data_IF_094489491366
#
_entry.id   IF_094489491366
#
_cell.length_a   1.000
_cell.length_b   1.000
_cell.length_c   1.000
_cell.angle_alpha   90.00
_cell.angle_beta   90.00
_cell.angle_gamma   90.00
#
_symmetry.space_group_name_H-M   'P 1'
#
loop_
_entity.id
_entity.type
_entity.pdbx_description
1 polymer ?
#
# COMPACT_ATOMS: atom_id res chain seq x y z
N UNK A 1 -10.81 -36.66 19.60
CA UNK A 1 -9.16 -36.77 19.75
C UNK A 1 -8.86 -35.99 20.43
N UNK A 2 -9.08 -35.71 21.76
CA UNK A 2 -8.96 -34.97 22.49
C UNK A 2 -8.65 -35.70 24.06
N UNK A 3 -8.72 -37.19 24.51
CA UNK A 3 -8.44 -37.75 25.07
C UNK A 3 -7.32 -38.82 25.33
N UNK A 4 -6.81 -38.54 24.35
CA UNK A 4 -5.10 -39.97 23.97
C UNK A 4 -4.30 -38.60 24.37
N UNK A 5 -4.42 -37.55 24.17
CA UNK A 5 -3.38 -36.80 24.69
C UNK A 5 -2.69 -36.85 26.05
N UNK A 6 -4.21 -36.83 26.92
CA UNK A 6 -3.48 -36.62 28.30
C UNK A 6 -2.93 -38.10 28.69
N UNK A 7 -3.12 -39.45 28.75
CA UNK A 7 -2.45 -40.19 29.29
C UNK A 7 -1.09 -40.56 28.88
N UNK A 8 -0.43 -40.13 27.85
CA UNK A 8 1.48 -40.24 27.48
C UNK A 8 2.16 -39.62 28.62
N UNK A 9 1.83 -38.49 29.06
CA UNK A 9 2.44 -37.51 30.10
C UNK A 9 2.54 -38.55 31.39
N UNK A 10 1.76 -39.22 31.73
CA UNK A 10 1.59 -39.92 33.28
C UNK A 10 2.58 -40.83 33.58
N UNK A 11 2.93 -41.51 32.57
CA UNK A 11 3.84 -42.51 32.58
C UNK A 11 5.53 -42.60 32.93
N UNK A 12 5.92 -41.54 32.53
CA UNK A 12 7.21 -41.38 32.68
C UNK A 12 7.84 -40.42 33.68
N UNK A 13 6.60 -40.71 34.63
CA UNK A 13 7.50 -39.93 35.89
C UNK A 13 7.82 -40.14 37.24
N UNK A 14 8.53 -41.76 37.12
CA UNK A 14 9.16 -42.74 38.60
C UNK A 14 10.31 -42.22 38.87
N UNK A 15 11.21 -41.67 38.19
CA UNK A 15 12.57 -41.97 38.64
C UNK A 15 13.48 -40.58 38.62
N UNK A 16 13.07 -39.57 38.90
CA UNK A 16 14.02 -38.65 39.16
C UNK A 16 13.45 -37.28 40.04
N UNK A 17 14.24 -36.60 40.70
CA UNK A 17 14.01 -35.77 42.13
C UNK A 17 13.11 -34.43 42.24
N UNK A 18 12.81 -34.28 43.38
CA UNK A 18 12.46 -32.73 43.59
C UNK A 18 12.41 -31.90 42.83
N UNK A 19 13.21 -31.78 41.74
CA UNK A 19 13.32 -30.17 40.62
C UNK A 19 12.12 -30.69 39.65
N UNK A 20 11.75 -31.68 38.98
CA UNK A 20 10.88 -32.01 38.42
C UNK A 20 9.55 -32.17 38.90
N UNK A 21 9.39 -32.54 39.71
CA UNK A 21 8.01 -31.99 40.56
C UNK A 21 7.61 -30.86 40.39
N UNK A 22 8.20 -29.94 40.75
CA UNK A 22 7.92 -28.59 40.80
C UNK A 22 7.83 -28.20 39.17
N UNK A 23 8.46 -28.62 38.45
CA UNK A 23 8.14 -28.24 36.58
C UNK A 23 7.10 -28.95 36.41
N UNK A 24 6.40 -29.80 37.01
CA UNK A 24 5.21 -30.51 36.39
C UNK A 24 3.96 -29.88 37.53
N UNK A 25 4.34 -29.50 38.48
CA UNK A 25 3.17 -28.56 39.26
C UNK A 25 2.84 -27.18 38.18
N UNK A 26 4.21 -26.60 37.74
CA UNK A 26 3.69 -25.47 37.01
C UNK A 26 3.41 -25.58 35.68
N UNK A 27 3.73 -26.66 35.04
CA UNK A 27 3.61 -27.16 33.43
C UNK A 27 1.54 -27.23 33.94
N UNK A 28 0.91 -28.11 34.75
CA UNK A 28 -0.29 -28.34 35.23
C UNK A 28 -0.75 -27.06 36.05
N UNK A 29 -0.61 -26.51 36.47
CA UNK A 29 -0.94 -25.10 36.65
C UNK A 29 -0.94 -24.23 35.58
N UNK A 30 0.04 -24.06 34.25
CA UNK A 30 -0.24 -23.68 33.49
C UNK A 30 -1.77 -24.28 32.54
N UNK A 31 -1.21 -25.82 32.05
CA UNK A 31 -2.11 -26.20 31.47
C UNK A 31 -3.85 -25.82 32.43
N UNK A 32 -3.95 -25.58 33.84
CA UNK A 32 -5.24 -25.25 33.86
C UNK A 32 -5.86 -24.24 33.62
N UNK A 33 -4.89 -23.36 33.16
CA UNK A 33 -4.70 -21.39 32.96
C UNK A 33 -5.23 -21.54 31.69
N UNK A 34 -4.55 -22.37 30.95
CA UNK A 34 -4.96 -22.46 28.89
C UNK A 34 -6.07 -23.19 29.04
N UNK A 35 -6.30 -23.81 29.78
CA UNK A 35 -7.98 -25.00 29.92
C UNK A 35 -8.90 -24.09 30.23
N UNK A 36 -8.96 -22.91 31.77
CA UNK A 36 -9.97 -21.95 31.90
C UNK A 36 -9.92 -20.69 30.75
N UNK A 37 -8.98 -20.50 30.29
CA UNK A 37 -8.79 -19.66 28.84
C UNK A 37 -9.12 -19.71 27.65
N UNK A 38 -9.43 -21.27 27.22
CA UNK A 38 -9.71 -21.82 26.04
C UNK A 38 -11.83 -21.33 26.39
N UNK A 39 -12.22 -22.05 27.64
CA UNK A 39 -13.53 -22.27 28.02
C UNK A 39 -14.44 -20.85 28.36
N UNK A 40 -13.29 -19.87 28.34
CA UNK A 40 -13.41 -18.48 28.78
C UNK A 40 -13.81 -17.90 27.04
N UNK A 41 -12.70 -18.47 25.98
CA UNK A 41 -13.04 -18.33 24.91
C UNK A 41 -13.96 -18.48 24.40
N UNK A 42 -14.07 -20.29 24.53
CA UNK A 42 -15.75 -20.57 23.58
C UNK A 42 -16.98 -19.87 24.53
N UNK A 43 -17.10 -19.62 25.29
CA UNK A 43 -18.36 -18.81 26.22
C UNK A 43 -18.85 -17.79 25.57
N UNK A 44 -17.38 -16.72 25.14
CA UNK A 44 -17.42 -15.34 24.60
C UNK A 44 -17.57 -16.04 23.41
N UNK A 45 -17.40 -16.97 22.43
CA UNK A 45 -17.79 -17.22 20.72
C UNK A 45 -18.59 -17.76 20.84
N UNK A 46 -19.61 -18.46 21.50
CA UNK A 46 -21.03 -18.31 21.99
C UNK A 46 -21.88 -17.68 22.13
N UNK A 47 -21.69 -16.70 22.91
CA UNK A 47 -22.02 -15.74 22.93
C UNK A 47 -22.17 -14.68 21.62
N UNK A 48 -21.38 -14.21 21.33
CA UNK A 48 -20.82 -13.68 19.92
C UNK A 48 -21.54 -14.29 18.58
N UNK A 49 -21.44 -15.74 18.79
CA UNK A 49 -22.42 -16.38 17.58
C UNK A 49 -23.75 -16.57 17.77
N UNK A 50 -24.70 -16.55 19.58
CA UNK A 50 -26.12 -15.73 19.57
C UNK A 50 -26.40 -14.65 19.50
N UNK A 51 -25.64 -13.75 19.12
CA UNK A 51 -25.97 -12.71 19.06
C UNK A 51 -25.99 -12.48 17.20
N UNK A 52 -25.10 -12.85 16.58
CA UNK A 52 -25.28 -12.58 15.61
C UNK A 52 -26.36 -13.39 14.27
N UNK A 53 -26.60 -14.56 15.20
CA UNK A 53 -28.28 -15.05 14.82
C UNK A 53 -28.93 -14.43 14.44
N UNK A 54 -29.18 -13.55 15.07
CA UNK A 54 -30.19 -12.39 14.68
C UNK A 54 -29.91 -11.30 13.47
N UNK A 55 -28.51 -11.37 13.05
CA UNK A 55 -28.28 -10.42 11.65
C UNK A 55 -28.59 -11.37 10.32
N UNK A 56 -29.24 -10.53 9.37
CA UNK A 56 -29.04 -10.58 8.13
C UNK A 56 -27.78 -10.38 7.41
N UNK A 57 -26.73 -11.26 6.96
CA UNK A 57 -25.59 -11.24 6.85
C UNK A 57 -25.56 -11.13 4.72
N UNK A 58 -25.02 -10.00 4.49
CA UNK A 58 -25.35 -9.83 2.97
C UNK A 58 -23.85 -9.79 2.74
N UNK A 59 -23.39 -10.56 1.42
CA UNK A 59 -22.22 -10.28 0.87
C UNK A 59 -21.81 -9.73 -0.76
N UNK A 60 -20.85 -9.24 -1.35
CA UNK A 60 -20.69 -8.85 -2.66
C UNK A 60 -19.32 -8.95 -3.07
N UNK A 61 -18.61 -9.13 -3.76
CA UNK A 61 -17.49 -9.32 -4.46
C UNK A 61 -17.15 -7.75 -5.51
N UNK A 62 -15.86 -6.72 -5.44
CA UNK A 62 -15.27 -6.39 -6.48
C UNK A 62 -15.14 -6.51 -7.91
N UNK A 63 -15.92 -5.95 -8.89
CA UNK A 63 -15.65 -6.26 -9.85
C UNK A 63 -14.65 -5.61 -10.75
N UNK A 64 -14.51 -5.21 -11.92
CA UNK A 64 -13.69 -4.18 -12.29
C UNK A 64 -14.11 -3.00 -12.86
N UNK A 65 -13.13 -2.02 -12.21
CA UNK A 65 -13.93 -0.77 -12.20
C UNK A 65 -15.14 -0.12 -11.01
N UNK A 66 -15.36 -1.28 -10.27
CA UNK A 66 -16.07 -0.99 -9.03
C UNK A 66 -15.05 0.04 -7.86
N UNK A 67 -15.42 1.23 -7.17
CA UNK A 67 -15.63 1.40 -6.19
C UNK A 67 -16.22 0.35 -4.78
N UNK A 68 -15.87 1.42 -3.72
CA UNK A 68 -17.18 0.60 -2.19
C UNK A 68 -18.27 0.96 -2.46
N UNK A 69 -18.73 2.15 -3.18
CA UNK A 69 -20.00 2.61 -2.90
C UNK A 69 -20.66 2.04 -3.92
N UNK A 70 -20.59 0.72 -5.15
CA UNK A 70 -21.00 0.10 -6.06
C UNK A 70 -21.06 -0.97 -5.33
N UNK A 71 -20.22 -1.64 -4.97
CA UNK A 71 -20.81 -2.94 -4.09
C UNK A 71 -21.13 -2.43 -2.97
N UNK A 72 -21.05 -1.78 -1.95
CA UNK A 72 -22.89 -1.37 -0.91
C UNK A 72 -24.12 -1.37 -1.39
N UNK A 73 -23.79 -0.85 -2.70
CA UNK A 73 -25.10 -0.27 -4.03
C UNK A 73 -25.92 -1.55 -3.99
N UNK A 74 -24.96 -2.86 -4.47
CA UNK A 74 -25.66 -4.35 -4.80
C UNK A 74 -25.50 -5.24 -3.63
N UNK A 75 -24.72 -5.17 -2.48
CA UNK A 75 -25.27 -5.43 -1.43
C UNK A 75 -27.08 -5.09 -0.65
N UNK A 76 -27.73 -4.09 -1.44
CA UNK A 76 -28.63 -3.21 -0.90
C UNK A 76 -28.57 -2.78 0.43
N UNK A 77 -28.02 -2.29 0.55
CA UNK A 77 -27.39 -1.60 2.04
C UNK A 77 -28.10 -0.04 1.84
N UNK A 78 -28.64 0.64 2.94
CA UNK A 78 -29.32 1.91 2.56
C UNK A 78 -28.31 2.52 2.31
N UNK A 79 -28.90 4.15 1.43
CA UNK A 79 -28.09 5.29 1.14
C UNK A 79 -27.19 5.97 2.56
N UNK A 80 -27.99 6.01 3.81
CA UNK A 80 -27.87 6.31 4.65
C UNK A 80 -26.26 5.63 5.57
N UNK A 81 -26.65 4.36 5.47
CA UNK A 81 -25.57 3.71 5.96
C UNK A 81 -24.53 3.31 5.19
N UNK A 82 -24.43 3.45 3.54
CA UNK A 82 -23.46 3.38 2.44
C UNK A 82 -22.44 4.84 2.71
N UNK A 83 -23.63 5.85 3.11
CA UNK A 83 -22.26 7.25 3.47
C UNK A 83 -21.90 7.11 4.85
N UNK A 84 -22.30 6.54 5.85
CA UNK A 84 -21.68 6.07 7.40
C UNK A 84 -20.26 4.84 7.31
N UNK A 85 -20.80 3.71 6.12
CA UNK A 85 -19.27 3.22 5.94
C UNK A 85 -18.27 3.63 5.32
N UNK A 86 -18.59 4.58 4.43
CA UNK A 86 -17.40 5.61 3.44
C UNK A 86 -16.58 5.98 4.55
N UNK A 87 -17.49 6.93 5.29
CA UNK A 87 -16.72 8.16 5.96
C UNK A 87 -15.97 7.53 7.13
N UNK A 88 -16.24 6.71 7.22
CA UNK A 88 -15.43 5.50 8.64
C UNK A 88 -14.30 4.89 7.93
N UNK A 89 -14.25 4.96 6.89
CA UNK A 89 -13.69 4.11 6.09
C UNK A 89 -12.12 4.94 5.34
N UNK A 90 -12.41 5.96 5.48
CA UNK A 90 -11.70 7.03 3.92
C UNK A 90 -10.67 7.08 4.82
N UNK A 91 -10.29 7.74 6.28
CA UNK A 91 -9.09 7.98 7.00
C UNK A 91 -8.57 6.75 6.99
N UNK A 92 -8.83 5.79 6.98
CA UNK A 92 -7.84 4.46 7.44
C UNK A 92 -8.01 3.59 6.50
N UNK A 93 -8.34 3.18 5.12
CA UNK A 93 -8.29 2.58 4.67
C UNK A 93 -8.27 3.62 2.91
N UNK A 94 -6.98 2.55 2.12
CA UNK A 94 -7.12 3.13 0.53
C UNK A 94 -8.39 3.10 -0.22
N UNK A 95 -9.27 3.27 -0.53
CA UNK A 95 -10.44 2.96 -1.41
C UNK A 95 -9.98 2.63 -2.70
N UNK A 96 -9.22 3.44 -2.50
CA UNK A 96 -8.73 3.33 -4.32
C UNK A 96 -8.09 2.16 -4.43
N UNK A 97 -7.60 1.23 -3.54
CA UNK A 97 -6.76 0.32 -3.76
C UNK A 97 -7.72 -1.19 -3.54
N UNK A 98 -9.07 -0.97 -4.02
CA UNK A 98 -9.71 -2.46 -4.29
C UNK A 98 -9.29 -3.18 -5.13
N UNK A 99 -9.45 -4.28 -4.99
CA UNK A 99 -9.17 -5.45 -6.00
C UNK A 99 -9.99 -6.13 -6.12
N UNK A 100 -10.08 -6.26 -7.84
CA UNK A 100 -11.35 -7.41 -8.34
C UNK A 100 -11.29 -8.96 -7.20
N UNK A 101 -12.22 -9.56 -7.21
CA UNK A 101 -12.84 -10.79 -6.76
C UNK A 101 -12.37 -10.28 -5.04
N UNK A 102 -12.42 -8.96 -4.34
CA UNK A 102 -11.95 -8.62 -3.23
C UNK A 102 -13.71 -8.90 -2.50
N UNK A 103 -14.39 -9.91 -1.22
CA UNK A 103 -15.08 -10.15 -0.89
C UNK A 103 -15.49 -8.95 0.59
N UNK A 104 -16.63 -8.47 0.43
CA UNK A 104 -17.38 -7.80 1.36
C UNK A 104 -18.57 -8.06 2.28
N UNK A 105 -18.67 -8.01 3.49
CA UNK A 105 -19.36 -8.61 4.48
C UNK A 105 -20.18 -7.63 4.87
N UNK A 106 -21.55 -7.77 5.39
CA UNK A 106 -22.41 -6.74 6.32
C UNK A 106 -23.19 -6.86 7.03
N UNK A 107 -23.16 -7.11 8.02
CA UNK A 107 -24.25 -7.61 8.94
C UNK A 107 -25.38 -6.82 9.12
N UNK A 108 -26.65 -6.76 9.19
CA UNK A 108 -27.59 -6.30 9.22
C UNK A 108 -28.41 -6.57 10.42
N UNK A 109 -29.28 -5.70 10.99
CA UNK A 109 -30.48 -5.90 11.73
C UNK A 109 -31.61 -5.83 10.95
N UNK A 110 -32.70 -6.21 11.98
CA UNK A 110 -34.08 -6.24 11.03
C UNK A 110 -34.66 -5.27 11.02
N UNK A 111 -33.79 -3.65 11.33
CA UNK A 111 -33.94 -2.37 10.53
C UNK A 111 -33.91 -2.25 9.56
N UNK A 112 -33.11 -2.92 8.79
CA UNK A 112 -31.81 -3.03 7.80
C UNK A 112 -30.50 -2.30 8.14
N UNK A 113 -30.63 -1.71 9.18
CA UNK A 113 -29.26 -0.88 9.75
C UNK A 113 -27.84 -1.89 10.06
N UNK A 114 -26.65 -1.59 9.44
CA UNK A 114 -25.39 -2.13 9.54
C UNK A 114 -25.17 -2.34 10.94
N UNK A 115 -24.58 -3.44 11.54
CA UNK A 115 -24.33 -3.73 12.91
C UNK A 115 -22.86 -3.89 12.82
N UNK A 116 -21.89 -4.47 11.48
CA UNK A 116 -20.90 -4.89 11.25
C UNK A 116 -20.86 -4.81 9.90
N UNK A 117 -19.44 -4.13 9.65
CA UNK A 117 -18.66 -4.45 8.48
C UNK A 117 -17.59 -4.59 7.93
N UNK A 118 -17.00 -5.63 7.47
CA UNK A 118 -15.82 -6.45 7.20
C UNK A 118 -15.42 -6.31 5.84
N UNK A 119 -14.22 -6.83 5.49
CA UNK A 119 -13.27 -7.38 4.42
C UNK A 119 -11.62 -7.48 4.55
N UNK A 120 -11.28 -8.08 3.96
CA UNK A 120 -9.68 -8.66 3.75
C UNK A 120 -9.40 -8.44 2.51
N UNK A 121 -8.65 -7.12 2.65
CA UNK A 121 -7.80 -6.64 2.44
C UNK A 121 -6.77 -8.33 0.96
N UNK A 122 -6.11 -8.34 1.86
CA UNK A 122 -5.38 -9.77 1.94
C UNK A 122 -6.03 -10.65 2.95
N UNK A 123 -4.87 -12.14 2.95
CA UNK A 123 -5.40 -12.97 3.87
C UNK A 123 -4.89 -12.87 5.32
N UNK A 124 -3.93 -11.92 5.48
CA UNK A 124 -3.63 -11.63 6.53
C UNK A 124 -4.13 -10.60 6.94
N UNK A 125 -4.69 -9.79 6.55
CA UNK A 125 -5.62 -8.75 7.62
C UNK A 125 -7.03 -8.34 7.13
N UNK A 126 -7.42 -8.55 8.44
CA UNK A 126 -9.12 -7.99 8.33
C UNK A 126 -9.17 -6.51 8.58
N UNK A 127 -10.22 -6.46 8.08
CA UNK A 127 -10.75 -4.78 8.04
C UNK A 127 -12.29 -4.65 8.55
N UNK A 128 -12.37 -3.97 10.09
CA UNK A 128 -13.39 -4.31 10.44
C UNK A 128 -14.18 -2.52 11.09
N UNK A 129 -15.50 -2.76 10.85
CA UNK A 129 -16.59 -1.89 11.45
C UNK A 129 -17.15 -2.18 12.56
N UNK A 130 -17.22 -1.75 13.36
CA UNK A 130 -18.46 -2.02 14.40
C UNK A 130 -19.32 -0.56 14.25
N UNK A 131 -20.63 -1.00 14.38
CA UNK A 131 -21.64 0.19 14.71
C UNK A 131 -21.25 0.58 16.63
N UNK A 132 -21.48 1.94 16.96
CA UNK A 132 -21.40 2.38 17.96
C UNK A 132 -22.55 3.71 17.84
N UNK A 133 -22.93 3.67 19.16
CA UNK A 133 -23.34 5.23 19.28
C UNK A 133 -23.54 6.34 18.43
N UNK A 134 -22.25 6.74 18.51
CA UNK A 134 -22.22 7.66 17.30
C UNK A 134 -21.59 7.35 15.61
N UNK A 135 -22.40 6.38 15.62
CA UNK A 135 -21.16 5.62 14.19
C UNK A 135 -20.33 4.59 13.83
N UNK A 136 -19.93 4.31 13.69
CA UNK A 136 -19.12 3.06 13.27
C UNK A 136 -17.25 3.26 14.11
N UNK A 137 -16.91 2.25 14.75
CA UNK A 137 -15.77 2.14 15.21
C UNK A 137 -15.17 1.07 14.17
N UNK A 138 -13.68 1.41 14.08
CA UNK A 138 -13.01 1.22 12.47
C UNK A 138 -12.16 0.24 13.71
N UNK A 139 -11.52 -0.94 13.14
CA UNK A 139 -10.56 -2.09 13.96
C UNK A 139 -9.99 -2.48 12.73
N UNK A 140 -8.86 -3.06 13.07
CA UNK A 140 -8.10 -3.78 11.97
C UNK A 140 -7.15 -4.97 12.66
N UNK A 141 -7.42 -5.92 12.13
CA UNK A 141 -6.38 -7.10 13.10
C UNK A 141 -5.51 -7.66 12.14
N UNK A 142 -4.15 -8.03 12.48
CA UNK A 142 -3.30 -8.15 11.60
C UNK A 142 -2.49 -9.73 11.96
N UNK A 143 -3.05 -10.50 11.28
CA UNK A 143 -2.12 -11.92 11.27
C UNK A 143 -0.81 -11.88 10.73
N UNK A 144 -0.01 -12.94 12.23
CA UNK A 144 1.36 -13.27 11.69
C UNK A 144 1.67 -13.47 10.55
N UNK A 145 2.85 -12.77 9.91
CA UNK A 145 3.01 -13.12 8.47
C UNK A 145 5.02 -13.20 8.68
N UNK A 146 5.39 -14.04 8.01
CA UNK A 146 6.44 -14.12 7.75
C UNK A 146 7.53 -13.46 7.01
N UNK A 147 8.51 -12.71 7.34
CA UNK A 147 9.02 -12.02 6.41
C UNK A 147 10.25 -12.59 5.67
N UNK A 148 10.68 -12.45 4.53
CA UNK A 148 11.82 -12.88 4.03
C UNK A 148 12.73 -11.97 3.13
N UNK A 149 14.37 -12.62 3.59
CA UNK A 149 14.99 -11.18 2.26
C UNK A 149 15.46 -12.56 1.71
N UNK A 150 15.93 -12.02 0.22
CA UNK A 150 16.40 -12.80 -0.75
C UNK A 150 17.59 -11.96 -1.37
N UNK A 151 18.87 -12.43 -1.60
CA UNK A 151 19.82 -11.67 -2.49
C UNK A 151 20.17 -12.49 -3.85
N UNK A 152 19.65 -11.92 -4.74
CA UNK A 152 19.64 -12.37 -6.17
C UNK A 152 20.58 -12.12 -7.10
N UNK A 153 21.47 -12.62 -7.71
CA UNK A 153 22.76 -12.60 -8.32
C UNK A 153 22.70 -13.06 -9.97
N UNK A 154 23.19 -12.49 -10.75
CA UNK A 154 22.81 -12.63 -12.39
C UNK A 154 23.60 -11.94 -13.00
N UNK A 155 24.11 -12.75 -14.69
CA UNK A 155 24.87 -11.86 -15.86
C UNK A 155 23.51 -11.34 -16.79
N UNK A 156 23.89 -10.67 -17.41
CA UNK A 156 23.08 -10.86 -18.89
C UNK A 156 23.93 -11.83 -19.84
N UNK A 157 22.95 -13.19 -20.36
CA UNK A 157 23.23 -13.51 -21.53
C UNK A 157 22.96 -13.43 -22.90
N UNK A 158 23.98 -13.87 -23.84
CA UNK A 158 23.97 -13.90 -25.06
C UNK A 158 22.44 -13.84 -25.56
N UNK A 159 21.60 -12.53 -26.09
CA UNK A 159 20.28 -13.00 -26.54
C UNK A 159 19.34 -12.78 -25.58
N UNK A 160 19.32 -13.25 -24.23
CA UNK A 160 18.49 -12.71 -22.98
C UNK A 160 17.75 -11.51 -23.01
N UNK A 161 17.13 -11.65 -22.52
CA UNK A 161 16.01 -9.83 -22.01
C UNK A 161 16.15 -9.89 -20.59
N UNK A 162 16.51 -8.58 -20.21
CA UNK A 162 16.10 -8.67 -18.52
C UNK A 162 15.32 -9.17 -17.91
N UNK A 163 14.25 -9.47 -18.09
CA UNK A 163 13.02 -10.18 -17.77
C UNK A 163 13.43 -11.39 -18.03
N UNK A 164 13.82 -12.21 -18.81
CA UNK A 164 13.60 -13.50 -18.74
C UNK A 164 14.84 -14.24 -18.10
N UNK A 165 16.15 -13.02 -17.50
CA UNK A 165 17.18 -13.06 -16.54
C UNK A 165 16.56 -13.14 -15.39
N UNK A 166 16.04 -12.19 -15.18
CA UNK A 166 15.74 -12.32 -13.65
C UNK A 166 14.99 -13.22 -13.57
N UNK A 167 13.70 -13.84 -14.54
CA UNK A 167 12.94 -15.20 -14.39
C UNK A 167 14.26 -16.34 -13.77
N UNK A 168 15.25 -16.75 -14.67
CA UNK A 168 15.99 -17.52 -14.17
C UNK A 168 16.65 -17.87 -13.05
N UNK A 169 17.02 -16.80 -12.54
CA UNK A 169 18.06 -16.58 -11.62
C UNK A 169 16.76 -16.85 -10.30
N UNK A 170 15.35 -16.90 -10.24
CA UNK A 170 14.14 -17.27 -9.84
C UNK A 170 13.58 -15.92 -8.60
N UNK A 171 14.04 -14.57 -9.34
CA UNK A 171 12.75 -13.36 -9.21
C UNK A 171 11.50 -13.88 -9.18
N UNK A 172 10.72 -13.55 -7.90
CA UNK A 172 9.28 -14.46 -8.39
C UNK A 172 8.46 -13.19 -9.48
N UNK A 173 7.82 -13.84 -10.34
CA UNK A 173 7.17 -13.59 -11.22
C UNK A 173 6.72 -11.80 -11.48
N UNK A 174 5.90 -11.90 -10.18
CA UNK A 174 5.22 -10.80 -9.85
C UNK A 174 6.11 -9.62 -9.60
N UNK A 175 7.16 -9.69 -8.89
CA UNK A 175 8.42 -8.46 -8.55
C UNK A 175 9.42 -8.72 -10.05
N UNK A 176 9.24 -9.30 -11.27
CA UNK A 176 10.05 -9.32 -11.97
C UNK A 176 10.29 -7.67 -13.05
N UNK A 177 8.61 -7.32 -12.99
CA UNK A 177 8.20 -6.29 -13.55
C UNK A 177 8.63 -4.81 -12.31
N UNK A 178 8.45 -4.78 -11.28
CA UNK A 178 9.24 -4.05 -10.30
C UNK A 178 10.76 -3.54 -10.15
N UNK A 179 11.58 -4.88 -10.07
CA UNK A 179 12.77 -4.79 -10.37
C UNK A 179 13.39 -4.26 -11.51
N UNK A 180 12.75 -4.54 -12.62
CA UNK A 180 12.92 -4.28 -13.84
C UNK A 180 13.05 -2.49 -13.98
N UNK A 181 11.99 -2.02 -13.33
CA UNK A 181 10.91 -0.65 -13.05
C UNK A 181 12.57 -0.13 -12.25
N UNK A 182 12.95 0.05 -11.29
CA UNK A 182 14.03 -0.18 -10.65
C UNK A 182 15.20 0.69 -11.33
N UNK A 183 15.61 -0.83 -12.09
CA UNK A 183 16.79 -0.71 -13.15
C UNK A 183 16.97 0.33 -14.31
N UNK A 184 16.15 0.37 -14.98
CA UNK A 184 15.73 0.81 -16.25
C UNK A 184 15.26 2.40 -16.26
N UNK A 185 15.51 2.86 -14.32
CA UNK A 185 15.61 4.47 -14.22
C UNK A 185 17.34 5.19 -14.79
N UNK A 186 18.09 4.51 -14.60
CA UNK A 186 19.60 4.72 -14.64
C UNK A 186 20.29 3.38 -16.02
N UNK A 187 19.49 2.40 -15.81
CA UNK A 187 20.02 1.88 -17.11
C UNK A 187 19.25 1.59 -18.66
N UNK A 188 20.21 1.63 -19.27
CA UNK A 188 19.60 1.64 -21.08
C UNK A 188 20.12 0.30 -21.22
N UNK A 189 19.18 -0.56 -21.28
CA UNK A 189 19.13 -2.18 -21.48
C UNK A 189 19.67 -2.25 -22.97
N UNK A 190 19.03 -1.33 -23.74
CA UNK A 190 19.70 -1.26 -25.32
C UNK A 190 21.44 -1.60 -25.63
N UNK A 191 22.04 -0.88 -24.26
CA UNK A 191 23.53 -0.94 -24.79
C UNK A 191 24.23 -1.50 -23.26
N UNK A 192 23.48 -2.54 -22.89
CA UNK A 192 23.61 -3.95 -21.49
C UNK A 192 24.42 -4.68 -22.78
N UNK A 193 25.69 -5.71 -22.04
CA UNK A 193 25.93 -6.26 -22.71
C UNK A 193 26.32 -7.81 -22.36
N UNK A 194 26.13 -9.17 -22.87
CA UNK A 194 26.67 -10.31 -22.36
C UNK A 194 27.81 -10.20 -21.32
N UNK A 195 27.60 -10.91 -20.19
CA UNK A 195 28.44 -10.21 -19.07
C UNK A 195 28.26 -9.56 -17.73
N UNK A 196 27.52 -8.57 -18.22
CA UNK A 196 27.30 -7.40 -17.60
C UNK A 196 26.03 -7.69 -16.06
N UNK A 197 26.72 -7.30 -14.45
CA UNK A 197 26.07 -8.03 -13.27
C UNK A 197 25.46 -7.59 -13.01
N UNK A 198 24.58 -8.30 -11.98
CA UNK A 198 23.60 -7.37 -11.39
C UNK A 198 23.21 -8.04 -9.55
N UNK A 199 22.69 -7.43 -8.88
CA UNK A 199 22.37 -7.74 -7.59
C UNK A 199 21.17 -7.05 -7.10
N UNK A 200 20.29 -7.99 -6.43
CA UNK A 200 18.52 -7.83 -5.80
C UNK A 200 18.75 -8.24 -4.50
N UNK A 201 18.42 -7.12 -4.05
CA UNK A 201 17.88 -7.62 -2.42
C UNK A 201 16.40 -7.70 -2.40
N UNK A 202 15.01 -8.54 -2.33
CA UNK A 202 14.17 -8.10 -2.06
C UNK A 202 13.99 -8.62 -0.74
N UNK A 203 12.59 -7.91 -0.19
CA UNK A 203 11.85 -8.30 0.82
C UNK A 203 10.19 -8.87 0.91
N UNK A 204 10.43 -9.73 0.99
CA UNK A 204 8.96 -10.20 1.07
C UNK A 204 8.23 -10.84 2.34
N UNK A 205 7.09 -10.62 2.23
CA UNK A 205 5.51 -10.96 3.05
C UNK A 205 4.72 -11.99 2.96
N UNK A 206 4.90 -13.43 3.49
CA UNK A 206 3.86 -14.36 3.78
C UNK A 206 3.35 -14.42 4.99
N UNK A 207 1.94 -15.08 4.67
CA UNK A 207 1.15 -15.58 6.11
C UNK A 207 0.83 -16.96 5.36
N UNK A 208 0.90 -17.97 6.68
CA UNK A 208 0.98 -18.83 6.68
C UNK A 208 2.48 -19.59 5.70
N UNK A 209 3.78 -19.21 5.68
CA UNK A 209 4.97 -19.52 5.01
C UNK A 209 4.24 -19.51 3.91
N UNK A 210 3.41 -19.75 3.22
CA UNK A 210 3.09 -20.03 1.56
C UNK A 210 2.71 -18.68 1.05
N UNK A 211 1.59 -18.09 1.59
CA UNK A 211 0.49 -17.10 0.83
C UNK A 211 1.05 -15.91 0.66
N UNK A 212 1.64 -15.39 -0.40
CA UNK A 212 2.34 -14.03 -0.71
C UNK A 212 1.58 -12.94 -0.28
N UNK A 213 1.65 -12.05 0.31
CA UNK A 213 1.17 -11.08 0.70
C UNK A 213 1.69 -10.00 -0.10
N UNK A 214 3.22 -9.17 -0.38
CA UNK A 214 3.70 -8.39 -0.54
C UNK A 214 5.14 -8.70 -0.96
N UNK A 215 5.91 -7.78 -1.58
CA UNK A 215 7.45 -7.78 -2.06
C UNK A 215 7.68 -6.31 -2.05
N UNK A 216 8.76 -5.82 -1.73
CA UNK A 216 10.15 -4.47 -1.95
C UNK A 216 10.97 -4.89 -2.57
N UNK A 217 10.86 -4.34 -3.44
CA UNK A 217 12.84 -3.98 -3.57
C UNK A 217 13.89 -3.21 -2.70
N UNK A 218 14.52 -3.70 -2.04
CA UNK A 218 14.69 -3.07 -0.68
C UNK A 218 16.28 -2.51 -1.58
N UNK A 219 17.01 -3.02 -2.56
CA UNK A 219 18.05 -2.81 -3.25
C UNK A 219 18.04 -3.57 -4.65
N UNK A 220 18.36 -2.72 -5.41
CA UNK A 220 18.54 -3.21 -7.02
C UNK A 220 20.08 -2.44 -7.31
N UNK A 221 21.40 -2.87 -7.78
CA UNK A 221 22.83 -3.43 -8.25
C UNK A 221 22.75 -3.74 -10.05
N UNK A 222 23.28 -3.15 -10.57
CA UNK A 222 23.60 -3.26 -12.23
C UNK A 222 25.14 -2.62 -12.59
N UNK A 223 26.16 -3.66 -12.73
CA UNK A 223 27.19 -2.97 -12.70
C UNK A 223 27.69 -3.75 -14.21
N UNK A 224 27.83 -2.56 -15.65
CA UNK A 224 27.88 -3.23 -16.63
C UNK A 224 29.15 -2.62 -17.50
N UNK A 225 29.66 -2.98 -18.55
CA UNK A 225 31.07 -2.08 -18.84
C UNK A 225 30.67 -1.42 -19.60
N UNK A 226 29.31 -1.14 -20.55
CA UNK A 226 28.98 0.37 -21.52
C UNK A 226 28.32 0.79 -20.45
N UNK A 227 27.41 0.58 -19.60
CA UNK A 227 26.65 1.10 -19.17
C UNK A 227 26.96 2.14 -17.68
N UNK A 228 28.18 1.40 -16.99
CA UNK A 228 28.37 1.63 -15.99
C UNK A 228 27.76 0.97 -14.68
N UNK A 229 28.23 1.38 -13.29
CA UNK A 229 27.98 0.83 -11.99
C UNK A 229 26.36 2.11 -11.39
N UNK A 230 25.39 1.49 -11.25
CA UNK A 230 24.08 1.77 -10.55
C UNK A 230 23.71 0.79 -9.51
N UNK A 231 23.56 2.21 -8.44
CA UNK A 231 22.64 1.55 -7.22
C UNK A 231 21.40 1.94 -6.65
N UNK A 232 20.52 1.39 -6.54
CA UNK A 232 19.07 1.77 -6.12
C UNK A 232 18.87 1.41 -5.14
N UNK A 233 18.68 2.14 -4.00
CA UNK A 233 18.62 2.16 -2.62
C UNK A 233 16.83 2.31 -1.87
N UNK A 234 16.52 1.82 -1.51
CA UNK A 234 14.33 2.04 -1.09
C UNK A 234 14.94 2.84 0.35
N UNK A 235 14.58 3.75 0.00
CA UNK A 235 13.82 5.11 1.30
C UNK A 235 12.62 5.02 1.59
N UNK A 236 12.57 4.76 3.15
CA UNK A 236 11.42 4.80 3.47
C UNK A 236 11.42 6.27 4.45
N UNK A 237 10.47 6.62 4.03
CA UNK A 237 10.17 7.83 5.42
C UNK A 237 9.26 7.10 6.66
N UNK A 238 9.35 7.68 7.55
CA UNK A 238 8.56 7.28 8.89
C UNK A 238 6.91 7.23 9.03
N UNK A 239 6.56 8.49 7.72
CA UNK A 239 4.94 8.29 7.28
C UNK A 239 5.19 7.05 6.44
N UNK A 240 4.02 6.34 6.34
CA UNK A 240 4.16 4.86 5.31
C UNK A 240 3.18 5.85 4.30
N UNK A 241 2.49 6.92 4.06
CA UNK A 241 2.28 7.46 2.90
C UNK A 241 2.65 8.55 2.81
N UNK A 242 4.19 9.15 2.67
CA UNK A 242 4.90 9.98 2.13
C UNK A 242 5.24 9.69 0.79
N UNK A 243 5.18 10.24 -0.22
CA UNK A 243 5.40 10.57 -0.95
C UNK A 243 6.86 10.36 -1.63
N UNK A 244 7.69 10.69 -0.97
CA UNK A 244 9.23 10.26 -0.98
C UNK A 244 10.14 8.73 -0.53
N UNK A 245 8.63 7.65 -0.44
CA UNK A 245 8.38 6.40 -0.36
C UNK A 245 8.96 6.10 -1.45
N UNK A 246 10.47 5.90 -1.92
CA UNK A 246 11.12 5.26 -3.30
C UNK A 246 12.25 5.10 -3.77
N UNK A 247 12.71 4.58 -4.45
CA UNK A 247 14.49 4.54 -4.68
C UNK A 247 15.28 5.37 -5.23
N UNK A 248 16.62 5.79 -4.25
CA UNK A 248 17.38 6.72 -4.63
C UNK A 248 18.78 6.24 -4.69
N UNK A 249 19.74 6.97 -5.48
CA UNK A 249 21.21 6.60 -5.79
C UNK A 249 21.41 6.72 -4.16
N UNK A 250 23.07 6.40 -3.70
CA UNK A 250 23.07 6.75 -2.34
C UNK A 250 23.59 8.27 -2.10
N UNK A 251 23.66 9.24 -3.20
CA UNK A 251 23.62 10.67 -2.94
C UNK A 251 22.32 11.40 -2.78
N UNK A 252 21.09 10.38 -2.92
CA UNK A 252 19.94 10.99 -2.42
C UNK A 252 19.48 11.25 -3.97
N UNK A 253 19.42 11.19 -5.21
CA UNK A 253 19.34 11.25 -6.63
C UNK A 253 18.04 10.36 -6.63
N UNK A 254 16.77 10.93 -6.86
CA UNK A 254 15.72 10.06 -7.30
C UNK A 254 15.78 9.29 -8.58
N UNK A 255 15.72 8.37 -8.39
CA UNK A 255 15.85 7.23 -9.95
C UNK A 255 14.97 7.64 -11.17
N UNK A 256 13.75 8.38 -10.63
CA UNK A 256 12.94 8.70 -11.83
C UNK A 256 13.35 10.38 -12.07
N UNK A 257 13.71 10.72 -13.38
CA UNK A 257 14.15 12.01 -13.64
C UNK A 257 13.19 12.83 -14.61
N UNK A 258 12.90 12.09 -15.02
CA UNK A 258 11.18 12.74 -16.03
C UNK A 258 10.29 12.35 -15.04
N UNK A 259 9.68 13.34 -14.87
CA UNK A 259 8.11 13.00 -14.01
C UNK A 259 7.75 14.42 -13.31
N UNK A 260 6.46 14.26 -13.44
CA UNK A 260 5.31 15.40 -12.28
C UNK A 260 5.90 15.06 -11.06
N UNK A 261 6.21 16.68 -10.73
CA UNK A 261 6.00 16.46 -8.80
C UNK A 261 4.52 15.88 -8.25
N UNK A 262 4.91 15.46 -7.12
CA UNK A 262 3.62 15.23 -6.29
C UNK A 262 2.75 16.31 -5.91
N UNK A 263 1.68 16.53 -5.78
CA UNK A 263 1.03 17.60 -5.51
C UNK A 263 0.85 17.81 -4.39
N UNK A 264 0.92 16.93 -3.15
CA UNK A 264 1.05 17.06 -1.76
C UNK A 264 1.53 16.08 -1.30
N UNK A 265 2.36 16.50 -0.10
CA UNK A 265 3.81 15.48 0.77
C UNK A 265 3.45 14.22 1.75
N UNK A 266 1.69 14.08 1.11
CA UNK A 266 1.05 13.10 1.76
C UNK A 266 -0.24 12.77 0.81
N UNK A 267 0.02 11.17 0.36
CA UNK A 267 -0.74 11.07 -0.39
C UNK A 267 -2.14 10.11 0.25
N UNK A 268 -3.10 10.32 -0.51
CA UNK A 268 -4.17 9.07 0.42
C UNK A 268 -5.15 9.39 -0.80
N UNK A 269 -5.56 8.58 -1.46
CA UNK A 269 -6.57 8.73 -2.73
C UNK A 269 -7.49 7.88 -2.60
N UNK A 270 -8.80 9.20 -1.86
CA UNK A 270 -10.17 8.52 -1.54
C UNK A 270 -11.21 8.73 -2.29
N UNK A 271 -11.09 8.60 -4.32
CA UNK A 271 -11.30 8.49 -4.82
C UNK A 271 -10.70 8.34 -5.90
N UNK A 272 -10.39 7.54 -7.04
CA UNK A 272 -9.98 7.37 -8.20
C UNK A 272 -10.52 8.25 -9.59
N UNK A 273 -9.97 8.59 -10.59
CA UNK A 273 -9.97 8.79 -11.76
C UNK A 273 -11.39 7.63 -12.28
N UNK A 274 -12.19 8.10 -13.52
CA UNK A 274 -13.11 7.05 -13.84
C UNK A 274 -14.13 7.14 -13.38
N UNK A 275 -15.44 5.95 -14.09
CA UNK A 275 -17.00 5.95 -14.00
C UNK A 275 -17.02 5.60 -12.38
N UNK A 276 -18.15 6.24 -12.03
CA UNK A 276 -18.64 6.46 -10.39
C UNK A 276 -19.75 6.43 -10.25
N UNK A 277 -20.64 6.08 -9.07
CA UNK A 277 -21.55 6.73 -8.59
C UNK A 277 -21.34 7.78 -7.77
N UNK A 278 -21.59 8.99 -8.32
CA UNK A 278 -21.80 9.88 -7.73
C UNK A 278 -22.04 10.34 -6.15
N UNK A 279 -21.53 10.38 -4.95
CA UNK A 279 -21.81 10.19 -3.96
C UNK A 279 -22.87 10.88 -3.02
N UNK A 280 -23.07 12.20 -3.59
CA UNK A 280 -24.20 12.88 -3.35
C UNK A 280 -25.57 12.40 -3.76
N UNK A 281 -25.39 12.66 -5.68
CA UNK A 281 -26.66 12.30 -5.95
C UNK A 281 -26.94 10.98 -6.55
N UNK A 282 -25.93 9.95 -6.27
CA UNK A 282 -26.59 8.56 -7.07
C UNK A 282 -26.24 8.42 -8.60
N UNK A 283 -26.15 9.46 -8.53
CA UNK A 283 -26.15 9.45 -10.35
C UNK A 283 -24.64 8.68 -10.83
N UNK A 284 -24.83 8.19 -12.19
CA UNK A 284 -23.63 8.00 -12.88
C UNK A 284 -22.70 8.86 -12.94
N UNK A 285 -21.56 9.03 -13.06
CA UNK A 285 -20.99 10.04 -13.54
C UNK A 285 -19.04 9.88 -13.88
N UNK A 286 -18.28 10.64 -14.09
CA UNK A 286 -17.37 9.69 -14.70
C UNK A 286 -16.28 11.44 -13.59
N UNK A 287 -15.53 10.86 -12.96
CA UNK A 287 -14.98 11.33 -11.51
C UNK A 287 -13.45 11.81 -12.80
N UNK A 288 -13.36 13.03 -13.13
CA UNK A 288 -12.28 13.46 -14.26
C UNK A 288 -10.76 13.89 -13.36
N UNK A 289 -10.84 13.29 -12.44
CA UNK A 289 -9.32 13.22 -11.49
C UNK A 289 -9.64 12.61 -10.50
N UNK A 290 -8.32 12.86 -9.29
CA UNK A 290 -7.92 11.70 -8.36
C UNK A 290 -8.46 12.74 -7.30
N UNK A 291 -9.04 11.95 -6.02
CA UNK A 291 -9.39 12.85 -4.84
C UNK A 291 -8.07 12.44 -4.02
N UNK A 292 -7.81 13.05 -3.51
CA UNK A 292 -6.21 13.16 -2.59
C UNK A 292 -7.13 13.47 -1.04
N UNK A 293 -7.17 12.75 -0.19
CA UNK A 293 -7.83 13.23 1.18
C UNK A 293 -6.67 13.85 2.02
N UNK A 294 -6.99 14.87 2.85
CA UNK A 294 -5.94 15.87 3.26
C UNK A 294 -5.87 16.83 3.96
N UNK A 295 -5.52 17.21 5.10
CA UNK A 295 -6.41 17.86 6.65
C UNK A 295 -6.34 19.17 5.94
N UNK A 296 -7.02 19.72 6.16
CA UNK A 296 -7.54 21.30 5.60
C UNK A 296 -6.56 22.37 5.78
N UNK A 297 -5.95 23.07 4.75
CA UNK A 297 -4.87 23.95 4.91
C UNK A 297 -3.40 23.28 4.91
N UNK A 298 -3.61 21.84 4.58
CA UNK A 298 -2.25 21.26 3.99
C UNK A 298 -1.57 22.03 2.65
N UNK A 299 -0.35 22.02 2.35
CA UNK A 299 -0.21 23.09 0.97
C UNK A 299 -0.15 22.02 -0.02
N UNK A 300 -0.50 22.49 -1.22
CA UNK A 300 -0.87 22.08 -2.15
C UNK A 300 0.65 22.96 -3.60
N UNK A 301 1.14 21.73 -3.75
CA UNK A 301 2.08 22.21 -5.32
C UNK A 301 1.64 21.92 -6.36
N UNK A 302 2.85 22.66 -7.00
CA UNK A 302 2.61 22.76 -8.82
C UNK A 302 3.19 21.26 -8.94
N UNK A 303 2.72 20.43 -10.05
CA UNK A 303 3.27 19.00 -10.43
C UNK A 303 4.30 19.30 -11.36
N UNK A 304 4.30 20.43 -11.88
CA UNK A 304 5.17 20.51 -13.26
C UNK A 304 5.30 22.46 -13.20
N UNK A 305 6.37 22.70 -13.56
CA UNK A 305 6.56 24.14 -14.30
C UNK A 305 5.58 24.53 -15.24
N UNK A 306 5.08 25.72 -15.26
CA UNK A 306 4.03 26.18 -15.98
C UNK A 306 3.55 27.64 -15.79
N UNK A 307 2.51 28.15 -16.91
CA UNK A 307 1.98 29.27 -16.61
C UNK A 307 0.66 29.25 -15.83
N UNK A 308 0.05 29.63 -14.72
CA UNK A 308 -1.21 29.69 -13.96
C UNK A 308 -2.23 30.33 -15.29
N UNK A 309 -2.85 29.32 -15.57
CA UNK A 309 -4.24 29.76 -17.10
C UNK A 309 -5.73 30.36 -15.85
N UNK A 310 -6.02 29.56 -15.16
CA UNK A 310 -7.06 29.85 -14.22
C UNK A 310 -6.54 30.15 -12.88
N UNK A 311 -7.31 31.33 -12.03
CA UNK A 311 -7.30 31.00 -10.72
C UNK A 311 -8.70 31.39 -10.45
N UNK A 312 -9.73 30.54 -10.18
CA UNK A 312 -11.07 31.30 -9.51
C UNK A 312 -11.86 30.45 -8.88
N UNK A 313 -13.26 30.86 -8.66
CA UNK A 313 -14.35 29.95 -7.85
C UNK A 313 -15.63 29.77 -9.12
N UNK A 314 -15.84 28.16 -8.77
CA UNK A 314 -17.21 27.95 -9.07
C UNK A 314 -17.96 26.97 -8.17
N UNK A 315 -19.43 26.91 -8.54
CA UNK A 315 -19.80 26.02 -7.20
C UNK A 315 -19.67 24.84 -6.73
N UNK A 316 -19.09 23.85 -8.18
CA UNK A 316 -19.02 22.70 -8.26
C UNK A 316 -17.36 22.74 -7.63
N UNK A 317 -16.23 22.76 -8.37
CA UNK A 317 -15.18 23.16 -7.94
C UNK A 317 -14.85 23.58 -6.91
N UNK A 318 -14.98 24.82 -6.65
CA UNK A 318 -14.82 25.73 -5.34
C UNK A 318 -13.80 26.72 -5.95
N UNK A 319 -12.87 26.95 -5.16
CA UNK A 319 -11.66 27.64 -5.52
C UNK A 319 -11.12 26.56 -5.76
N UNK A 320 -10.20 27.06 -7.38
CA UNK A 320 -9.58 26.57 -8.70
C UNK A 320 -8.54 27.12 -8.60
N UNK A 321 -7.33 26.37 -9.29
CA UNK A 321 -6.41 26.58 -9.76
C UNK A 321 -5.96 25.50 -11.27
N UNK A 322 -5.38 26.49 -12.40
CA UNK A 322 -5.08 25.28 -13.72
C UNK A 322 -3.74 26.05 -13.88
N UNK A 323 -2.70 24.89 -14.29
CA UNK A 323 -1.58 25.51 -14.93
C UNK A 323 -1.62 24.76 -16.21
N UNK A 324 -1.30 25.54 -16.84
CA UNK A 324 -0.27 25.12 -18.51
C UNK A 324 0.93 24.78 -18.18
N UNK A 325 1.39 23.68 -18.56
CA UNK A 325 2.91 22.93 -18.82
C UNK A 325 3.00 23.16 -20.68
N UNK A 326 4.72 22.85 -20.52
CA UNK A 326 5.40 23.33 -21.63
C UNK A 326 4.83 22.34 -22.70
N UNK A 327 4.46 21.35 -22.67
CA UNK A 327 3.84 19.85 -23.39
C UNK A 327 2.22 20.80 -23.81
N UNK A 328 1.67 21.91 -23.55
CA UNK A 328 0.07 22.27 -23.34
C UNK A 328 -0.39 21.27 -22.63
N UNK A 329 -0.23 20.75 -21.94
CA UNK A 329 -1.14 19.85 -21.14
C UNK A 329 -1.76 21.08 -20.11
N UNK A 330 -2.55 20.82 -18.79
CA UNK A 330 -2.96 21.22 -18.04
C UNK A 330 -3.25 20.66 -16.71
N UNK A 331 -2.59 21.03 -15.63
CA UNK A 331 -3.26 20.49 -14.74
C UNK A 331 -4.04 20.84 -13.52
N UNK A 332 -4.90 20.74 -13.06
CA UNK A 332 -6.58 21.11 -12.36
C UNK A 332 -6.05 21.14 -11.27
N UNK A 333 -6.44 21.98 -9.88
CA UNK A 333 -6.53 21.87 -8.38
C UNK A 333 -7.76 22.69 -8.23
N UNK A 334 -8.51 21.80 -7.24
CA UNK A 334 -10.08 21.89 -6.92
C UNK A 334 -10.17 21.97 -5.44
N UNK A 335 -11.04 22.09 -5.04
CA UNK A 335 -11.74 22.27 -3.42
C UNK A 335 -10.85 23.26 -2.61
N UNK A 336 -9.78 24.16 -3.22
CA UNK A 336 -8.54 24.53 -2.00
C UNK A 336 -9.83 25.68 -1.56
N UNK A 337 -8.80 25.76 -0.24
CA UNK A 337 -9.15 26.25 1.02
C UNK A 337 -8.26 28.14 0.54
N UNK A 338 -7.38 28.00 0.22
CA UNK A 338 -6.19 29.59 -0.04
C UNK A 338 -5.65 28.99 -2.17
N UNK A 339 -6.14 30.19 -2.73
CA UNK A 339 -5.34 30.11 -3.95
C UNK A 339 -4.38 31.12 -3.65
N UNK A 340 -3.25 30.91 -3.67
CA UNK A 340 -2.01 30.85 -3.55
C UNK A 340 -0.92 31.88 -4.44
N UNK A 341 -1.67 31.93 -5.75
CA UNK A 341 -1.25 32.24 -6.80
C UNK A 341 -2.09 32.61 -8.06
N UNK A 342 -1.74 33.60 -8.56
CA UNK A 342 -2.65 34.43 -10.25
C UNK A 342 -2.56 33.66 -11.14
N UNK A 343 -3.59 34.27 -11.91
CA UNK A 343 -3.51 34.12 -13.48
C UNK A 343 -2.14 34.68 -14.22
N UNK A 344 -1.42 34.57 -14.92
CA UNK A 344 0.02 34.62 -15.26
C UNK A 344 0.77 34.22 -14.41
N UNK A 345 1.16 33.89 -13.36
CA UNK A 345 2.14 33.75 -12.33
C UNK A 345 2.71 32.26 -13.40
N UNK A 346 3.93 32.79 -13.05
CA UNK A 346 4.73 31.69 -13.86
C UNK A 346 5.25 30.75 -12.35
N UNK A 347 5.30 29.40 -12.45
CA UNK A 347 5.50 28.40 -11.01
C UNK A 347 6.09 27.11 -11.54
N UNK A 348 7.08 27.13 -10.68
CA UNK A 348 7.63 26.09 -10.34
C UNK A 348 7.58 24.73 -10.17
N UNK A 349 8.12 23.42 -10.22
CA UNK A 349 7.96 22.26 -9.85
C UNK A 349 8.19 22.48 -8.12
N UNK A 350 6.99 21.86 -7.42
CA UNK A 350 6.74 21.93 -6.24
C UNK A 350 6.37 23.17 -5.11
N UNK A 351 6.56 24.14 -6.14
CA UNK A 351 6.26 25.59 -5.49
C UNK A 351 4.70 25.62 -5.02
N UNK A 352 4.36 26.15 -4.21
CA UNK A 352 3.38 26.02 -3.34
C UNK A 352 2.35 26.64 -4.28
N UNK A 353 0.88 26.42 -4.20
CA UNK A 353 0.31 26.98 -5.03
C UNK A 353 -1.13 27.73 -4.50
N UNK A 354 -1.32 26.78 -3.72
CA UNK A 354 -2.50 26.72 -2.18
C UNK A 354 -2.77 26.21 -1.41
N UNK A 355 -3.68 25.85 -0.97
CA UNK A 355 -3.76 25.35 0.24
C UNK A 355 -5.40 24.10 0.27
N UNK A 356 -5.34 23.05 0.63
CA UNK A 356 -6.42 21.90 0.60
C UNK A 356 -7.64 22.22 1.57
N UNK A 357 -8.68 22.51 0.81
CA UNK A 357 -10.02 22.80 1.41
C UNK A 357 -10.93 21.65 1.22
N UNK A 358 -12.41 22.53 1.32
CA UNK A 358 -13.52 21.51 0.82
C UNK A 358 -14.40 22.31 0.74
N UNK A 359 -13.81 24.06 -0.46
CA UNK A 359 -14.79 24.49 -1.15
C UNK A 359 -15.52 23.79 -2.49
N UNK A 360 -17.15 24.57 -2.54
CA UNK A 360 -17.68 24.00 -3.83
C UNK A 360 -18.34 22.60 -3.57
N UNK A 361 -18.63 21.78 -4.24
CA UNK A 361 -19.04 20.64 -3.85
C UNK A 361 -18.59 19.25 -3.83
N UNK A 362 -18.09 19.61 -2.34
CA UNK A 362 -16.90 18.53 -1.64
C UNK A 362 -17.87 18.06 -0.47
N UNK A 363 -17.28 16.81 0.16
CA UNK A 363 -17.89 16.06 1.20
C UNK A 363 -17.01 16.10 2.57
N UNK A 364 -15.67 16.69 1.73
CA UNK A 364 -14.86 16.83 3.02
C UNK A 364 -13.64 17.52 2.58
N UNK A 365 -12.59 17.66 3.44
CA UNK A 365 -11.14 18.22 3.17
C UNK A 365 -10.41 17.15 2.09
N UNK A 366 -9.90 17.37 0.89
CA UNK A 366 -9.82 16.89 0.15
C UNK A 366 -9.00 17.63 -1.58
N UNK A 367 -7.62 17.13 -1.67
CA UNK A 367 -7.52 17.67 -3.20
C UNK A 367 -8.11 17.07 -4.28
N UNK A 368 -8.95 17.86 -5.20
CA UNK A 368 -8.89 17.17 -6.29
C UNK A 368 -8.10 17.27 -7.00
N UNK A 369 -7.25 16.47 -8.16
CA UNK A 369 -6.49 16.74 -8.71
C UNK A 369 -6.28 15.84 -10.39
N UNK A 370 -7.16 16.83 -11.59
CA UNK A 370 -7.21 16.64 -12.56
C UNK A 370 -5.91 17.17 -13.42
N UNK A 371 -6.02 16.23 -14.65
CA UNK A 371 -5.24 16.43 -15.63
C UNK A 371 -5.84 17.00 -17.16
N UNK A 372 -5.44 17.63 -18.32
CA UNK A 372 -6.16 17.93 -19.58
C UNK A 372 -4.98 17.46 -20.54
N UNK A 373 -5.68 16.90 -21.43
CA UNK A 373 -4.51 16.76 -22.77
C UNK A 373 -3.89 18.28 -23.84
N UNK A 374 -3.45 18.26 -24.78
CA UNK A 374 -3.00 19.58 -25.65
C UNK A 374 -4.75 19.74 -26.30
N UNK A 375 -5.67 18.84 -26.10
CA UNK A 375 -6.77 19.17 -26.96
C UNK A 375 -7.60 19.22 -25.67
N UNK A 376 -7.64 19.36 -24.39
CA UNK A 376 -8.77 20.08 -23.59
C UNK A 376 -9.08 18.50 -23.06
N UNK A 377 -9.50 17.32 -23.31
CA UNK A 377 -9.55 16.29 -22.85
C UNK A 377 -9.07 15.87 -21.65
N UNK A 378 -10.48 15.20 -20.47
CA UNK A 378 -9.43 15.06 -19.49
C UNK A 378 -8.84 13.81 -19.37
N UNK A 379 -8.22 13.45 -19.04
CA UNK A 379 -6.83 12.33 -18.80
C UNK A 379 -7.04 11.62 -17.27
N UNK A 380 -6.36 10.61 -17.30
CA UNK A 380 -6.35 9.98 -15.79
C UNK A 380 -5.19 10.10 -15.10
N UNK A 381 -4.88 11.09 -14.31
CA UNK A 381 -3.84 11.60 -13.45
C UNK A 381 -2.47 10.20 -13.31
N UNK A 382 -3.54 8.90 -12.87
CA UNK A 382 -2.85 8.20 -12.44
C UNK A 382 -1.85 7.36 -13.45
N UNK A 383 -2.11 7.97 -14.54
CA UNK A 383 -1.35 7.30 -15.74
C UNK A 383 0.06 8.32 -15.92
N UNK A 384 0.03 9.43 -15.12
CA UNK A 384 1.13 9.74 -15.00
C UNK A 384 2.12 9.64 -14.38
N UNK A 385 3.71 9.48 -14.35
CA UNK A 385 4.66 9.29 -13.51
C UNK A 385 4.79 10.63 -12.46
N UNK A 386 5.18 10.25 -11.11
CA UNK A 386 4.68 11.13 -10.05
C UNK A 386 6.35 11.27 -9.16
N UNK A 387 7.00 12.34 -8.79
CA UNK A 387 7.77 11.75 -8.33
C UNK A 387 8.03 13.34 -6.58
N UNK A 388 8.44 12.83 -5.70
CA UNK A 388 8.25 14.06 -4.62
C UNK A 388 9.64 15.13 -5.16
N UNK A 389 10.53 14.81 -4.69
CA UNK A 389 11.82 15.59 -5.34
C UNK A 389 13.04 14.98 -6.28
N UNK A 390 13.83 15.47 -7.14
CA UNK A 390 14.82 14.70 -7.55
C UNK A 390 16.05 14.54 -6.77
N UNK A 391 16.26 15.29 -5.53
CA UNK A 391 16.91 14.92 -4.75
C UNK A 391 16.32 14.96 -3.13
N UNK A 392 16.98 14.10 -1.93
CA UNK A 392 16.79 14.12 -1.07
C UNK A 392 17.88 14.94 -0.64
N UNK A 393 16.84 15.91 0.54
CA UNK A 393 18.07 17.03 1.56
C UNK A 393 17.70 16.91 2.86
N UNK A 394 19.04 17.14 4.25
CA UNK A 394 18.21 17.72 5.57
C UNK A 394 18.28 16.25 5.91
N UNK A 395 17.29 16.44 6.98
CA UNK A 395 16.81 15.13 7.81
C UNK A 395 16.58 13.86 7.00
N UNK A 396 15.77 14.12 5.57
CA UNK A 396 15.26 12.74 4.67
C UNK A 396 17.18 11.86 4.46
N UNK A 397 18.09 13.03 3.60
CA UNK A 397 19.32 12.72 3.22
C UNK A 397 19.92 11.41 4.21
N UNK A 398 19.79 12.47 5.67
CA UNK A 398 20.88 11.10 6.85
C UNK A 398 20.02 10.63 7.26
N UNK A 399 18.81 10.64 6.62
CA UNK A 399 17.71 8.92 7.19
C UNK A 399 18.18 8.30 6.28
N UNK A 400 18.20 8.42 4.78
CA UNK A 400 18.79 7.78 3.64
C UNK A 400 20.08 7.14 3.93
N UNK A 401 21.23 7.40 4.62
CA UNK A 401 22.40 7.26 4.32
C UNK A 401 22.00 6.01 5.76
N UNK A 402 21.88 6.34 6.58
CA UNK A 402 21.75 5.06 7.52
C UNK A 402 20.83 3.97 7.25
N UNK A 403 19.93 4.18 5.93
CA UNK A 403 19.23 3.26 5.40
C UNK A 403 20.00 2.54 4.64
N UNK A 404 20.89 2.83 3.68
CA UNK A 404 22.12 2.67 3.17
C UNK A 404 22.41 1.95 3.84
N UNK A 405 23.28 2.17 4.98
CA UNK A 405 24.30 1.38 5.67
C UNK A 405 23.19 0.10 6.52
N UNK A 406 22.57 0.22 6.81
CA UNK A 406 21.56 -0.93 7.07
C UNK A 406 20.96 -2.21 6.13
N UNK A 407 20.56 -1.41 4.86
CA UNK A 407 20.76 -2.47 3.63
C UNK A 407 21.98 -3.16 3.43
N UNK A 408 23.04 -2.52 2.91
CA UNK A 408 24.30 -3.07 2.98
C UNK A 408 24.55 -4.18 3.88
N UNK A 409 24.05 -4.22 5.17
CA UNK A 409 24.44 -5.00 6.59
C UNK A 409 23.62 -6.18 5.87
N UNK A 410 22.44 -5.90 5.65
CA UNK A 410 21.21 -7.09 5.62
C UNK A 410 21.52 -8.15 4.06
N UNK A 411 22.45 -7.54 2.81
CA UNK A 411 22.65 -8.00 2.05
C UNK A 411 24.10 -8.78 2.37
N UNK A 412 25.20 -8.41 3.58
CA UNK A 412 26.29 -9.30 3.96
C UNK A 412 25.22 -10.63 4.57
N UNK A 413 24.15 -10.57 5.38
CA UNK A 413 23.81 -11.25 6.34
C UNK A 413 23.31 -11.87 5.87
N UNK A 414 22.28 -12.16 4.73
CA UNK A 414 21.53 -13.03 3.69
C UNK A 414 22.32 -13.28 2.49
N UNK A 415 23.17 -13.24 2.18
CA UNK A 415 24.18 -13.55 1.73
C UNK A 415 25.45 -15.05 2.41
N UNK A 416 25.43 -14.37 3.96
CA UNK A 416 25.95 -15.41 4.50
C UNK A 416 25.16 -15.86 5.41
N UNK A 417 23.89 -16.92 4.64
CA UNK A 417 22.99 -17.75 4.78
C UNK A 417 22.88 -18.88 3.89
N UNK A 418 22.44 -19.69 4.55
CA UNK A 418 22.15 -21.26 3.62
C UNK A 418 21.44 -21.00 2.26
N UNK A 419 21.82 -21.28 1.04
CA UNK A 419 21.41 -20.88 0.02
C UNK A 419 20.03 -22.13 -0.01
N UNK A 420 18.86 -21.45 -0.34
CA UNK A 420 17.70 -22.39 -0.53
C UNK A 420 17.18 -22.73 -1.78
N UNK A 421 16.99 -24.04 -1.80
CA UNK A 421 16.07 -24.24 -3.41
C UNK A 421 14.85 -23.55 -3.93
N UNK A 422 14.76 -22.46 -4.48
CA UNK A 422 13.26 -21.77 -4.81
C UNK A 422 12.24 -22.14 -5.55
N UNK A 423 11.38 -22.37 -5.14
CA UNK A 423 9.89 -23.63 -5.10
C UNK A 423 10.08 -24.51 -5.84
N UNK A 424 9.67 -25.21 -6.51
CA UNK A 424 10.42 -26.52 -7.85
C UNK A 424 11.12 -26.24 -8.61
N UNK A 425 11.89 -25.36 -8.69
CA UNK A 425 13.20 -25.03 -9.31
C UNK A 425 14.48 -25.24 -8.87
N UNK A 426 15.12 -25.96 -9.97
CA UNK A 426 16.99 -26.11 -9.68
C UNK A 426 17.34 -24.66 -9.09
N UNK A 427 16.81 -23.57 -9.22
CA UNK A 427 17.22 -22.13 -8.57
C UNK A 427 17.61 -22.53 -7.35
N UNK A 428 18.91 -21.91 -6.77
CA UNK A 428 19.56 -21.37 -5.59
C UNK A 428 19.37 -20.41 -5.10
N UNK A 429 18.91 -19.83 -3.87
CA UNK A 429 19.13 -18.54 -3.66
C UNK A 429 19.27 -18.58 -1.85
N UNK A 430 19.78 -17.24 -1.89
CA UNK A 430 20.57 -17.05 -0.53
C UNK A 430 19.49 -16.64 0.09
N UNK A 431 18.44 -17.29 0.98
CA UNK A 431 17.73 -16.24 2.00
C UNK A 431 17.34 -16.35 3.41
N UNK A 432 16.98 -15.12 3.86
CA UNK A 432 16.53 -15.46 5.70
C UNK A 432 15.49 -14.90 5.63
N UNK A 433 15.10 -15.62 6.74
CA UNK A 433 13.74 -15.62 7.47
C UNK A 433 13.88 -14.09 8.61
N UNK A 434 12.94 -13.62 9.04
CA UNK A 434 13.27 -11.99 10.02
C UNK A 434 12.75 -12.96 10.88
N UNK A 435 12.65 -13.00 12.11
CA UNK A 435 12.01 -13.16 13.29
C UNK A 435 11.00 -12.05 13.87
#
# INVERSE_FOLDING_TARGET
MSRIFLLLCVVAIALTGCNEQKKIDALTQENARLVAAADSLKALISKAQGETSKWLVKNDTVRAGDGLFQVLYRMNINEKERGKIVLALQDSVELAALRVGQVFYAALDTAGDVQRFRFAPNPATVQMLSKVDSGFAYSRIDKPVTIRQSVFEGALENGSTLSGILHKVGIPGRMVGVVSAVLQCKVSFQLARPGDKFRILLEEKFYQDSIWISGKVLYAEFNGHTVGHHEAFRYEDPDPKSTFNAHYTEKGEALIFEGLRYPLDRLHITSPYGARIHPITGRRTVHHGIDYGSPKGSPVYAVAAGVVTVSGYDDLSGNKIAIRHRDNTESWYMHLSVRGVNVGTKVAPRQVIGRVGSTGRSTGPHLHLGFKDNRGNWMNPAKKTMIATPKLEGNRMARLKKQVADIRKEIELTLASPAVKVNDTDVMVRMRVLK
#
